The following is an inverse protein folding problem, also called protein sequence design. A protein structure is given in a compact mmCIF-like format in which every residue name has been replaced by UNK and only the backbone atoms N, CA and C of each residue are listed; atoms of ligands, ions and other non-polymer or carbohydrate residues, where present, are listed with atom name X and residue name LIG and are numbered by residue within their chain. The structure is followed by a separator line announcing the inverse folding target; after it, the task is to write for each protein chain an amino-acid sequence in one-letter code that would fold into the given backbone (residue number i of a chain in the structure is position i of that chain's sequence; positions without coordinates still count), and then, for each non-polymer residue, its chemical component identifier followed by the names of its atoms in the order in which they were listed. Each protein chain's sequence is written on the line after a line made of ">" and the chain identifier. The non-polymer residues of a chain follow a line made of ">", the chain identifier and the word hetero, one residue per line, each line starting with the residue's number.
data_IF_647313144452
#
_entry.id   IF_647313144452
#
_cell.length_a   1.000
_cell.length_b   1.000
_cell.length_c   1.000
_cell.angle_alpha   90.00
_cell.angle_beta   90.00
_cell.angle_gamma   90.00
#
_symmetry.space_group_name_H-M   'P 1'
#
loop_
_entity.id
_entity.type
_entity.pdbx_description
1 polymer ?
#
# COMPACT_ATOMS: atom_id res chain seq x y z
N UNK A 1 -10.55 -7.25 22.37
CA UNK A 1 -9.96 -8.71 22.15
C UNK A 1 -10.45 -9.48 21.55
N UNK A 2 -11.42 -9.67 22.26
CA UNK A 2 -12.53 -11.05 22.04
C UNK A 2 -12.84 -11.52 20.39
N UNK A 3 -13.99 -10.50 20.06
CA UNK A 3 -14.25 -10.17 18.83
C UNK A 3 -13.27 -10.38 17.56
N UNK A 4 -11.08 -9.55 17.59
CA UNK A 4 -10.84 -9.81 16.71
C UNK A 4 -10.11 -10.72 16.57
N UNK A 5 -9.80 -11.64 17.96
CA UNK A 5 -9.74 -13.20 17.43
C UNK A 5 -10.70 -13.61 16.89
N UNK A 6 -11.87 -13.92 17.07
CA UNK A 6 -12.89 -14.15 16.35
C UNK A 6 -12.86 -14.00 14.88
N UNK A 7 -12.73 -12.53 14.29
CA UNK A 7 -12.26 -12.58 13.46
C UNK A 7 -11.29 -12.67 12.47
N UNK A 8 -10.29 -12.42 12.96
CA UNK A 8 -8.93 -12.73 12.64
C UNK A 8 -9.22 -14.21 11.95
N UNK A 9 -9.38 -15.40 12.53
CA UNK A 9 -9.14 -16.60 12.29
C UNK A 9 -10.92 -17.22 10.99
N UNK A 10 -12.06 -16.25 11.12
CA UNK A 10 -13.32 -16.21 10.60
C UNK A 10 -12.83 -15.55 8.68
N UNK A 11 -12.39 -14.56 9.21
CA UNK A 11 -12.22 -13.87 7.77
C UNK A 11 -10.97 -12.92 7.64
N UNK A 12 -10.05 -12.59 8.29
CA UNK A 12 -8.35 -12.13 7.65
C UNK A 12 -8.01 -12.88 7.54
N UNK A 13 -7.79 -13.83 8.15
CA UNK A 13 -6.89 -15.06 8.11
C UNK A 13 -7.05 -16.14 6.33
N UNK A 14 -8.75 -16.57 6.45
CA UNK A 14 -9.60 -16.83 5.06
C UNK A 14 -8.96 -15.58 3.93
N UNK A 15 -9.26 -14.53 4.28
CA UNK A 15 -8.87 -13.17 2.86
C UNK A 15 -6.99 -13.54 2.72
N UNK A 16 -6.63 -13.24 3.82
CA UNK A 16 -5.19 -13.80 3.33
C UNK A 16 -5.10 -14.79 2.62
N UNK A 17 -5.13 -16.25 3.12
CA UNK A 17 -5.19 -17.46 2.26
C UNK A 17 -5.76 -17.33 0.70
N UNK A 18 -6.81 -16.42 0.53
CA UNK A 18 -7.44 -16.43 -1.01
C UNK A 18 -6.29 -15.31 -1.49
N UNK A 19 -6.17 -14.34 -0.88
CA UNK A 19 -4.99 -13.43 -2.02
C UNK A 19 -3.80 -14.10 -2.08
N UNK A 20 -2.89 -14.89 -1.39
CA UNK A 20 -1.71 -15.86 -1.39
C UNK A 20 -1.85 -17.03 -2.62
N UNK A 21 -3.65 -17.61 -2.66
CA UNK A 21 -3.68 -18.46 -3.52
C UNK A 21 -3.77 -17.75 -4.97
N UNK A 22 -3.83 -16.51 -4.94
CA UNK A 22 -4.03 -15.48 -6.30
C UNK A 22 -2.71 -15.15 -6.52
N UNK A 23 -1.60 -14.90 -5.68
CA UNK A 23 -0.32 -15.04 -6.21
C UNK A 23 -0.12 -13.77 -5.53
N UNK A 24 -0.92 -12.98 -4.99
CA UNK A 24 -0.54 -11.81 -4.11
C UNK A 24 -0.11 -11.41 -3.11
N UNK A 25 0.59 -10.49 -2.72
CA UNK A 25 1.64 -10.00 -1.30
C UNK A 25 0.07 -9.19 -0.71
N UNK A 26 0.72 -9.28 0.21
CA UNK A 26 -0.72 -8.61 1.35
C UNK A 26 0.06 -7.91 2.48
N UNK A 27 -0.46 -6.30 2.55
CA UNK A 27 -0.35 -6.07 3.28
C UNK A 27 -1.09 -5.51 4.47
N UNK A 28 -1.29 -5.73 5.83
CA UNK A 28 -2.10 -5.83 6.66
C UNK A 28 -2.25 -4.67 7.64
N UNK A 29 -3.40 -3.70 7.40
CA UNK A 29 -3.39 -2.97 8.52
C UNK A 29 -4.45 -3.36 9.50
N UNK A 30 -4.21 -2.33 10.70
CA UNK A 30 -5.33 -2.56 11.68
C UNK A 30 -6.84 -2.78 11.52
N UNK A 31 -7.43 -3.04 11.73
CA UNK A 31 -9.24 -2.39 11.62
C UNK A 31 -9.32 -1.43 12.88
N UNK A 32 -10.22 -0.26 12.25
CA UNK A 32 -10.45 0.38 12.81
C UNK A 32 -9.93 1.86 11.99
N UNK A 33 -10.62 3.24 12.14
CA UNK A 33 -10.12 4.66 11.95
C UNK A 33 -8.57 5.11 12.89
N UNK A 34 -7.68 5.23 12.76
CA UNK A 34 -6.58 6.18 13.82
C UNK A 34 -7.52 7.37 14.32
N UNK A 35 -7.54 7.28 16.26
CA UNK A 35 -7.43 8.42 16.52
C UNK A 35 -6.68 9.86 16.17
N UNK A 36 -7.51 11.23 15.88
CA UNK A 36 -6.42 12.14 15.58
C UNK A 36 -5.57 12.57 16.34
N UNK A 37 -5.83 12.66 18.28
CA UNK A 37 -4.74 12.65 19.02
C UNK A 37 -4.27 11.03 19.71
N UNK A 38 -3.26 10.64 19.68
CA UNK A 38 -2.86 9.46 20.13
C UNK A 38 -1.68 9.90 21.11
N UNK A 39 -1.51 9.18 22.04
CA UNK A 39 -0.65 9.51 23.32
C UNK A 39 -0.30 8.41 23.12
N UNK A 40 1.48 8.07 23.45
CA UNK A 40 2.45 7.09 24.16
C UNK A 40 1.50 6.39 25.28
N UNK A 41 1.18 4.89 25.39
CA UNK A 41 0.81 4.24 26.18
C UNK A 41 -0.33 4.63 26.62
N UNK A 42 -1.67 5.45 24.97
CA UNK A 42 -2.78 5.85 25.37
C UNK A 42 -3.57 3.94 25.33
N UNK A 43 -4.69 4.03 25.14
CA UNK A 43 -5.53 3.41 24.72
C UNK A 43 -5.62 2.47 23.69
N UNK A 44 -5.33 3.34 23.10
CA UNK A 44 -5.09 2.96 20.99
C UNK A 44 -3.61 2.21 20.62
N UNK A 45 -2.21 2.91 21.46
CA UNK A 45 -1.70 2.34 21.69
C UNK A 45 -1.47 0.85 22.11
N UNK A 46 -2.59 0.90 23.27
CA UNK A 46 -2.29 -0.50 24.09
C UNK A 46 -2.95 -1.51 22.79
N UNK A 47 -4.18 -0.96 22.34
CA UNK A 47 -5.14 -1.76 21.08
C UNK A 47 -4.12 -2.35 20.38
N UNK A 48 -2.85 -1.40 19.76
CA UNK A 48 -2.18 -1.87 18.51
C UNK A 48 -1.12 -3.06 18.92
N UNK A 49 -0.40 -2.54 19.93
CA UNK A 49 0.50 -3.60 20.92
C UNK A 49 -0.64 -4.89 20.73
N UNK A 50 -1.67 -5.06 21.44
CA UNK A 50 -2.90 -6.07 21.77
C UNK A 50 -3.03 -6.88 20.18
N UNK A 51 -3.74 -5.68 18.98
CA UNK A 51 -3.54 -6.75 17.83
C UNK A 51 -2.23 -6.97 17.22
N UNK A 52 -1.36 -6.55 17.24
CA UNK A 52 -0.42 -6.87 16.31
C UNK A 52 0.34 -7.87 16.74
N UNK A 53 0.44 -8.26 18.70
CA UNK A 53 0.81 -9.27 18.99
C UNK A 53 -0.11 -10.11 18.34
N UNK A 54 -1.27 -10.52 18.44
CA UNK A 54 -2.30 -11.24 18.15
C UNK A 54 -1.74 -12.15 16.93
N UNK A 55 -1.98 -10.78 15.94
CA UNK A 55 -1.73 -11.16 14.35
C UNK A 55 -0.42 -12.29 14.61
N UNK A 56 0.54 -11.70 14.90
CA UNK A 56 2.11 -12.13 14.41
C UNK A 56 2.29 -13.26 15.49
N UNK A 57 1.40 -13.65 16.27
CA UNK A 57 1.94 -15.19 17.28
C UNK A 57 1.10 -16.03 16.00
N UNK A 58 0.35 -15.95 15.09
CA UNK A 58 -0.35 -16.69 14.36
C UNK A 58 0.69 -17.84 13.33
N UNK A 59 0.00 -18.70 13.52
CA UNK A 59 1.00 -19.83 12.72
C UNK A 59 1.45 -19.69 11.27
N UNK A 60 -0.02 -19.64 10.51
CA UNK A 60 0.34 -19.11 8.92
C UNK A 60 0.76 -17.78 9.31
N UNK A 61 0.31 -17.06 9.49
CA UNK A 61 1.09 -15.75 9.26
C UNK A 61 2.74 -15.87 9.55
N UNK A 62 3.18 -16.14 10.35
CA UNK A 62 4.57 -16.50 10.80
C UNK A 62 5.16 -17.36 9.47
N UNK A 63 4.25 -18.55 9.18
CA UNK A 63 4.91 -19.42 7.98
C UNK A 63 5.04 -18.37 6.49
N UNK A 64 4.00 -17.08 5.78
CA UNK A 64 4.05 -17.01 5.01
C UNK A 64 4.65 -15.26 5.79
N UNK A 65 5.48 -15.23 6.30
CA UNK A 65 5.62 -13.47 6.42
C UNK A 65 6.95 -13.01 5.71
N UNK A 66 7.31 -14.28 4.79
CA UNK A 66 7.96 -13.02 3.33
C UNK A 66 7.22 -12.65 2.22
N UNK A 67 5.71 -13.08 2.55
CA UNK A 67 4.13 -12.31 1.24
C UNK A 67 3.66 -11.27 2.10
N UNK A 68 3.39 -11.53 3.70
CA UNK A 68 2.50 -10.97 4.85
C UNK A 68 3.64 -9.74 5.00
N UNK A 69 2.91 -9.05 5.30
CA UNK A 69 3.43 -7.44 6.07
C UNK A 69 2.43 -6.44 6.62
N UNK A 70 3.03 -5.90 7.62
CA UNK A 70 2.04 -5.52 8.37
C UNK A 70 1.77 -4.11 8.26
N UNK A 71 1.02 -2.84 8.33
CA UNK A 71 1.14 -1.38 8.27
C UNK A 71 0.77 -1.32 9.81
N UNK A 72 1.40 -0.88 10.52
CA UNK A 72 1.17 -0.34 11.90
C UNK A 72 -0.05 0.03 12.50
N UNK A 73 -0.21 1.33 11.44
CA UNK A 73 -1.35 1.98 11.86
C UNK A 73 -1.66 2.62 10.75
N UNK A 74 -3.18 3.65 10.14
CA UNK A 74 -3.37 3.90 9.62
C UNK A 74 -3.79 5.43 9.87
N UNK A 75 -2.96 6.32 9.16
CA UNK A 75 -3.38 7.78 9.13
C UNK A 75 -3.29 8.23 10.98
N UNK A 76 -1.88 8.00 11.41
CA UNK A 76 -1.45 9.28 12.56
C UNK A 76 -1.83 10.56 12.31
N UNK A 77 -2.39 11.50 13.28
CA UNK A 77 -2.62 12.70 12.92
C UNK A 77 -1.29 13.24 13.32
N UNK A 78 -1.84 13.52 15.28
CA UNK A 78 -1.15 14.38 15.82
C UNK A 78 -0.49 13.17 17.13
N UNK A 79 0.95 12.96 17.26
CA UNK A 79 1.10 12.24 18.09
C UNK A 79 1.94 12.79 19.44
N UNK A 80 1.27 12.03 20.37
CA UNK A 80 1.94 12.71 21.34
C UNK A 80 2.74 12.26 22.54
N UNK A 81 3.72 12.47 23.54
CA UNK A 81 4.51 11.93 24.39
C UNK A 81 3.07 11.19 25.73
N UNK A 82 3.73 10.47 26.65
CA UNK A 82 2.47 9.83 27.56
C UNK A 82 2.19 10.98 28.25
N UNK A 83 3.01 12.13 28.27
CA UNK A 83 1.66 13.27 29.44
C UNK A 83 1.36 14.42 28.55
N UNK A 84 1.06 13.89 26.99
CA UNK A 84 0.49 14.62 26.16
C UNK A 84 1.19 16.22 25.54
N UNK A 85 2.26 16.07 26.14
CA UNK A 85 3.63 17.05 25.24
C UNK A 85 4.06 16.43 24.04
N UNK A 86 4.40 17.81 23.33
CA UNK A 86 4.55 17.65 21.59
C UNK A 86 6.43 17.07 22.20
N UNK A 87 6.43 16.21 20.91
CA UNK A 87 8.26 15.94 21.30
C UNK A 87 8.37 15.41 19.82
N UNK A 88 9.43 15.47 19.55
CA UNK A 88 10.42 15.14 17.76
C UNK A 88 10.85 13.33 18.43
N UNK A 89 10.12 12.44 19.61
CA UNK A 89 10.19 11.38 20.00
C UNK A 89 9.12 11.11 20.05
N UNK A 90 7.82 11.80 20.23
CA UNK A 90 6.71 10.72 19.62
C UNK A 90 6.42 9.68 18.99
N UNK A 91 7.24 10.23 17.52
CA UNK A 91 6.77 9.08 17.03
C UNK A 91 7.29 7.55 16.72
N UNK A 92 8.31 8.00 17.51
CA UNK A 92 9.63 6.58 17.92
C UNK A 92 9.13 5.88 18.91
N UNK A 93 8.43 6.85 20.26
CA UNK A 93 8.23 5.89 21.66
C UNK A 93 6.86 5.51 21.33
N UNK A 94 5.93 6.21 20.27
CA UNK A 94 4.61 5.41 19.97
C UNK A 94 5.21 4.07 19.41
N UNK A 95 5.68 3.88 18.28
CA UNK A 95 5.39 2.70 17.11
C UNK A 95 6.89 1.69 17.92
N UNK A 96 7.58 2.31 18.16
CA UNK A 96 8.80 1.21 18.66
C UNK A 96 8.76 0.17 19.29
N UNK A 97 7.26 -0.25 20.68
CA UNK A 97 7.18 -1.02 21.36
C UNK A 97 6.06 -1.76 20.42
N UNK A 98 5.45 -1.20 19.69
CA UNK A 98 4.33 -1.70 18.84
C UNK A 98 5.29 -2.77 17.68
N UNK A 99 6.27 -2.50 17.06
CA UNK A 99 7.41 -3.35 16.47
C UNK A 99 7.97 -4.39 17.48
N UNK A 100 8.18 -4.02 17.93
CA UNK A 100 8.82 -5.07 19.07
C UNK A 100 8.34 -5.81 19.88
N UNK A 101 7.10 -5.81 20.33
CA UNK A 101 5.75 -6.93 20.11
C UNK A 101 5.67 -7.40 18.87
N UNK A 102 5.80 -7.45 17.66
CA UNK A 102 5.41 -8.10 16.80
C UNK A 102 6.51 -8.86 16.66
N UNK A 103 8.00 -8.50 16.95
CA UNK A 103 9.20 -9.63 16.29
C UNK A 103 9.07 -10.11 18.05
N UNK A 104 8.98 -10.24 18.83
CA UNK A 104 8.79 -10.98 19.87
C UNK A 104 8.08 -12.58 19.68
N UNK A 105 6.85 -12.22 18.72
CA UNK A 105 6.36 -13.82 18.11
C UNK A 105 6.76 -13.93 17.09
N UNK A 106 8.03 -13.43 16.82
CA UNK A 106 8.53 -14.42 15.88
C UNK A 106 8.52 -14.17 14.22
N UNK A 107 7.67 -12.81 14.15
CA UNK A 107 6.97 -12.58 12.99
C UNK A 107 8.19 -12.06 12.11
N UNK A 108 8.78 -12.09 10.55
CA UNK A 108 10.11 -11.79 10.05
C UNK A 108 9.65 -11.00 8.80
N UNK A 109 8.64 -10.64 8.60
CA UNK A 109 8.02 -10.33 7.57
C UNK A 109 7.98 -8.34 7.17
N UNK A 110 7.99 -7.89 6.56
CA UNK A 110 8.31 -6.34 6.55
C UNK A 110 7.02 -5.55 7.33
N UNK A 111 7.61 -5.35 8.32
CA UNK A 111 6.66 -3.89 9.18
C UNK A 111 6.94 -2.78 8.29
N UNK A 112 5.81 -1.90 8.12
CA UNK A 112 5.17 -0.79 7.28
C UNK A 112 5.12 0.35 8.54
N UNK A 113 5.91 1.23 8.86
CA UNK A 113 5.92 2.38 9.82
C UNK A 113 5.24 3.58 9.23
N UNK A 114 4.12 3.95 9.78
CA UNK A 114 3.32 5.27 9.78
C UNK A 114 3.98 6.47 10.09
N UNK A 115 4.09 7.47 9.24
CA UNK A 115 4.27 8.90 9.96
C UNK A 115 3.09 9.65 10.55
N UNK A 116 3.32 10.73 11.19
CA UNK A 116 2.10 12.02 10.99
C UNK A 116 1.14 12.53 10.03
N UNK A 117 0.35 13.39 10.71
CA UNK A 117 0.06 14.29 9.58
C UNK A 117 -0.90 13.28 8.68
N UNK A 118 -1.46 12.27 8.92
CA UNK A 118 -2.42 11.81 7.80
C UNK A 118 -1.22 11.04 7.10
N UNK A 119 0.11 10.25 7.87
CA UNK A 119 1.21 9.49 6.78
C UNK A 119 1.52 10.07 5.98
N UNK A 120 2.05 11.84 5.77
CA UNK A 120 2.61 12.70 5.11
C UNK A 120 3.73 13.17 6.16
N UNK A 121 4.09 13.35 7.12
CA UNK A 121 5.42 13.16 7.63
C UNK A 121 6.35 12.73 8.65
N UNK A 122 7.51 12.65 7.84
CA UNK A 122 8.06 11.59 8.81
C UNK A 122 9.69 12.35 9.18
N UNK A 123 9.87 13.65 9.07
CA UNK A 123 11.09 14.43 9.76
C UNK A 123 11.77 13.97 10.47
N UNK A 124 10.79 13.70 11.90
CA UNK A 124 11.40 13.02 13.20
C UNK A 124 12.11 11.95 13.44
N UNK A 125 12.08 10.75 12.21
CA UNK A 125 12.48 9.27 12.41
C UNK A 125 13.89 9.94 11.51
N UNK A 126 14.13 10.76 11.49
CA UNK A 126 15.87 11.18 11.36
C UNK A 126 16.60 11.18 12.28
N UNK A 127 15.94 11.70 13.20
CA UNK A 127 16.43 11.96 14.91
C UNK A 127 16.54 10.83 15.72
N UNK A 128 15.04 10.24 15.39
CA UNK A 128 14.63 9.14 16.22
C UNK A 128 14.17 7.96 15.49
N UNK A 129 15.06 6.74 14.78
CA UNK A 129 14.82 6.32 14.39
C UNK A 129 14.19 4.98 14.40
N UNK A 130 13.46 4.00 14.20
CA UNK A 130 13.36 2.40 14.45
C UNK A 130 14.00 1.88 14.41
N UNK A 131 14.24 1.12 15.26
CA UNK A 131 15.47 -0.27 15.30
C UNK A 131 14.43 -1.51 15.30
N UNK A 132 15.05 -2.38 14.71
CA UNK A 132 14.67 -3.70 13.79
C UNK A 132 14.99 -4.56 14.59
N UNK A 133 15.13 -6.00 15.09
CA UNK A 133 15.96 -6.63 15.57
C UNK A 133 16.04 -7.94 13.92
N UNK A 134 14.88 -7.49 13.16
CA UNK A 134 15.42 -8.37 11.89
C UNK A 134 16.05 -7.88 10.87
N UNK A 135 15.82 -6.22 11.16
CA UNK A 135 16.15 -4.62 9.84
C UNK A 135 15.41 -5.13 8.78
N UNK A 136 14.08 -5.23 9.01
CA UNK A 136 12.81 -5.56 8.13
C UNK A 136 11.74 -4.81 8.01
N UNK A 137 12.12 -3.51 8.18
CA UNK A 137 10.98 -2.38 8.11
C UNK A 137 11.25 -1.61 7.15
N UNK A 138 10.23 -0.73 7.05
CA UNK A 138 10.21 0.53 5.99
C UNK A 138 9.18 1.47 6.71
N UNK A 139 8.56 2.66 5.61
CA UNK A 139 7.71 3.33 5.55
C UNK A 139 6.14 3.17 4.99
N UNK A 140 5.17 3.22 5.56
CA UNK A 140 3.75 3.36 4.74
C UNK A 140 3.22 4.70 4.93
N UNK A 141 3.32 5.24 3.42
CA UNK A 141 3.17 6.81 3.23
C UNK A 141 2.22 7.01 1.96
N UNK A 142 1.17 8.13 2.88
CA UNK A 142 0.05 8.66 1.73
C UNK A 142 0.31 9.76 1.11
N UNK A 143 -0.44 10.15 -0.57
CA UNK A 143 0.16 11.05 -1.36
C UNK A 143 -1.27 11.48 -2.02
N UNK A 144 -1.49 12.70 -1.39
CA UNK A 144 -2.61 13.78 -1.91
C UNK A 144 -2.09 14.65 -2.79
N UNK A 145 -3.15 15.34 -3.86
CA UNK A 145 -2.91 16.47 -4.11
C UNK A 145 -3.00 17.63 -3.12
N UNK A 146 -2.68 18.74 -3.40
CA UNK A 146 -2.65 19.80 -2.34
C UNK A 146 -1.10 19.16 -1.44
N UNK A 147 -0.67 18.22 -0.99
CA UNK A 147 0.08 17.64 -0.14
C UNK A 147 1.79 17.82 -0.64
N UNK A 148 2.30 17.87 0.02
CA UNK A 148 4.49 17.94 -0.08
C UNK A 148 4.03 19.14 -0.63
N UNK A 149 4.18 20.42 -0.41
CA UNK A 149 4.37 21.93 -1.18
C UNK A 149 2.88 22.14 -1.54
N UNK A 150 2.14 21.74 -1.15
CA UNK A 150 1.05 22.08 -2.52
C UNK A 150 0.62 21.85 -3.60
N UNK A 151 1.69 20.77 -4.10
CA UNK A 151 1.30 19.91 -5.17
C UNK A 151 0.18 19.60 -6.02
N UNK A 152 -0.33 20.24 -6.86
CA UNK A 152 -1.46 20.26 -7.49
C UNK A 152 -1.70 20.59 -9.16
N UNK A 153 -2.88 20.20 -9.18
CA UNK A 153 -2.92 20.43 -11.26
C UNK A 153 -2.60 21.94 -11.58
N UNK A 154 -2.76 23.07 -10.19
CA UNK A 154 -1.80 24.35 -10.63
C UNK A 154 -0.58 24.46 -10.33
N UNK A 155 0.17 23.50 -9.62
CA UNK A 155 1.39 23.75 -9.11
C UNK A 155 1.95 22.34 -9.43
N UNK A 156 2.83 21.32 -10.40
CA UNK A 156 3.27 20.64 -10.88
C UNK A 156 4.68 20.10 -11.21
N UNK A 157 5.23 21.35 -10.80
CA UNK A 157 6.26 21.39 -11.23
C UNK A 157 7.34 19.84 -10.78
N UNK A 158 7.72 19.08 -11.79
CA UNK A 158 8.12 17.58 -11.16
C UNK A 158 9.82 18.03 -9.82
N UNK A 159 10.63 19.02 -10.13
CA UNK A 159 12.00 18.78 -9.61
C UNK A 159 11.40 19.28 -8.05
N UNK A 160 10.15 20.82 -8.16
CA UNK A 160 9.36 20.51 -6.67
C UNK A 160 9.03 19.87 -5.86
N UNK A 161 8.65 18.82 -7.07
CA UNK A 161 7.60 17.39 -6.12
C UNK A 161 8.82 17.14 -5.51
N UNK A 162 9.96 16.84 -6.28
CA UNK A 162 10.98 15.95 -5.86
C UNK A 162 11.33 15.93 -4.26
N UNK A 163 11.65 17.49 -4.68
CA UNK A 163 12.42 18.19 -3.16
C UNK A 163 11.46 18.28 -2.25
N UNK A 164 10.24 18.53 -2.33
CA UNK A 164 9.35 18.46 -1.15
C UNK A 164 8.78 17.26 -0.94
N UNK A 165 8.65 15.50 -1.58
CA UNK A 165 8.70 14.40 -1.12
C UNK A 165 9.88 14.36 -0.24
N UNK A 166 11.16 14.35 -0.88
CA UNK A 166 12.19 14.15 0.30
C UNK A 166 12.17 14.76 1.29
N UNK A 167 12.24 16.50 1.28
CA UNK A 167 11.97 17.16 2.61
C UNK A 167 10.97 16.51 3.41
N UNK A 168 9.72 15.76 3.37
CA UNK A 168 8.48 15.53 4.55
C UNK A 168 9.12 13.98 4.84
N UNK A 169 9.73 13.16 3.42
CA UNK A 169 10.12 11.83 3.44
C UNK A 169 11.24 11.52 3.52
N UNK A 170 12.25 11.77 4.17
CA UNK A 170 13.81 11.64 3.99
C UNK A 170 14.42 10.62 3.91
N UNK A 171 13.42 9.75 4.56
CA UNK A 171 13.56 8.26 4.35
C UNK A 171 13.58 7.25 2.94
N UNK A 172 13.09 8.13 2.24
CA UNK A 172 13.33 7.78 0.55
C UNK A 172 14.26 7.39 0.14
N UNK A 173 15.63 7.89 0.67
CA UNK A 173 16.64 8.00 0.22
C UNK A 173 17.37 6.57 0.42
N UNK A 174 17.00 6.28 1.46
CA UNK A 174 17.86 5.35 2.42
C UNK A 174 17.19 3.90 2.89
N UNK A 175 15.60 3.88 2.31
CA UNK A 175 14.52 2.54 2.75
C UNK A 175 13.55 2.70 1.71
N UNK A 176 13.40 1.46 0.91
CA UNK A 176 11.92 1.68 0.42
C UNK A 176 10.90 2.13 0.97
N UNK A 177 9.75 2.56 -0.03
CA UNK A 177 8.34 3.51 0.22
C UNK A 177 7.38 2.65 -0.08
N UNK A 178 6.18 2.23 0.93
CA UNK A 178 4.88 1.94 0.27
C UNK A 178 3.99 3.35 0.36
N UNK A 179 3.78 3.68 -0.77
CA UNK A 179 2.53 4.68 -0.76
C UNK A 179 1.33 3.80 -0.88
N UNK A 180 0.61 3.76 0.53
CA UNK A 180 -0.51 2.64 1.06
C UNK A 180 -1.70 3.57 0.82
N UNK A 181 -1.84 4.63 0.33
CA UNK A 181 -3.36 5.50 0.06
C UNK A 181 -2.88 6.74 -1.10
N UNK A 182 -3.04 6.37 -2.39
CA UNK A 182 -3.11 7.61 -3.48
C UNK A 182 -3.95 7.23 -4.62
N UNK A 183 -4.55 8.60 -4.52
CA UNK A 183 -5.61 8.09 -5.50
C UNK A 183 -6.11 9.69 -6.32
N UNK A 184 -6.55 10.19 -7.89
CA UNK A 184 -6.86 11.02 -8.26
C UNK A 184 -7.78 10.71 -9.48
N UNK A 185 -8.96 11.93 -9.40
CA UNK A 185 -9.42 12.35 -10.77
C UNK A 185 -10.04 13.46 -11.00
N UNK A 186 -10.14 13.95 -11.75
CA UNK A 186 -10.44 15.86 -11.94
C UNK A 186 -11.89 15.96 -11.68
N UNK A 187 -12.22 17.35 -11.50
CA UNK A 187 -13.56 17.46 -11.21
C UNK A 187 -14.73 17.04 -12.37
N UNK A 188 -15.61 16.87 -11.37
CA UNK A 188 -16.87 16.23 -12.47
C UNK A 188 -17.69 17.71 -12.65
N UNK A 189 -17.59 17.50 -14.33
CA UNK A 189 -18.26 18.69 -15.14
C UNK A 189 -19.51 18.74 -14.66
N UNK A 190 -20.85 17.27 -14.15
CA UNK A 190 -22.00 17.40 -13.99
C UNK A 190 -22.18 17.90 -12.55
N UNK A 191 -20.95 18.15 -11.68
CA UNK A 191 -21.20 18.69 -10.12
C UNK A 191 -20.43 19.85 -9.73
N UNK A 192 -20.21 20.61 -10.56
CA UNK A 192 -19.74 21.78 -10.41
C UNK A 192 -20.46 22.83 -9.75
N UNK A 193 -21.85 22.68 -9.07
CA UNK A 193 -22.14 23.42 -8.13
C UNK A 193 -22.48 22.33 -7.00
N UNK A 194 -21.83 21.65 -6.78
CA UNK A 194 -22.27 20.52 -5.83
C UNK A 194 -21.05 20.64 -4.76
N UNK A 195 -20.28 21.57 -4.36
CA UNK A 195 -19.17 21.41 -3.81
C UNK A 195 -19.14 21.93 -2.51
N UNK A 196 -18.41 21.01 -1.51
CA UNK A 196 -17.95 21.36 -0.01
C UNK A 196 -16.46 22.40 0.31
N UNK A 197 -16.71 22.80 1.59
CA UNK A 197 -15.49 23.51 1.98
C UNK A 197 -15.24 21.80 3.25
N UNK A 198 -13.78 21.95 2.18
CA UNK A 198 -12.89 21.07 3.45
C UNK A 198 -12.55 21.01 4.97
N UNK A 199 -11.20 20.42 5.25
CA UNK A 199 -11.18 20.26 6.72
C UNK A 199 -10.17 21.85 6.73
N UNK A 200 -9.58 22.30 5.89
CA UNK A 200 -8.64 23.76 5.77
C UNK A 200 -9.40 24.84 5.22
N UNK A 201 -10.92 24.74 5.29
CA UNK A 201 -12.03 25.96 4.66
C UNK A 201 -11.82 26.11 3.51
N UNK A 202 -11.26 25.29 2.50
CA UNK A 202 -11.05 25.55 1.04
C UNK A 202 -12.59 24.92 0.18
N UNK A 203 -13.02 25.76 -0.32
CA UNK A 203 -14.23 25.50 -1.43
C UNK A 203 -13.62 24.18 -2.48
N UNK A 204 -14.28 23.09 -2.39
CA UNK A 204 -13.91 21.91 -3.54
C UNK A 204 -14.66 21.29 -4.18
N UNK A 205 -14.37 21.04 -5.42
CA UNK A 205 -15.31 20.76 -6.39
C UNK A 205 -15.81 19.39 -5.89
N UNK A 206 -16.76 18.39 -6.41
CA UNK A 206 -17.02 16.95 -5.95
C UNK A 206 -15.66 16.49 -7.55
N UNK A 207 -15.16 15.42 -7.39
CA UNK A 207 -14.23 14.96 -8.63
C UNK A 207 -14.91 13.48 -8.61
N UNK A 208 -14.51 12.69 -9.80
CA UNK A 208 -15.37 11.57 -10.56
C UNK A 208 -15.30 10.27 -9.66
N UNK A 209 -14.87 10.83 -8.62
CA UNK A 209 -15.01 9.61 -7.32
C UNK A 209 -13.91 9.16 -6.86
N UNK A 210 -12.70 9.97 -6.88
CA UNK A 210 -11.36 9.84 -5.84
C UNK A 210 -11.72 10.53 -4.52
N UNK A 211 -10.57 10.38 -3.65
CA UNK A 211 -10.57 11.38 -2.60
C UNK A 211 -9.63 12.60 -2.99
N UNK A 212 -9.02 12.46 -3.81
CA UNK A 212 -8.22 14.10 -4.35
C UNK A 212 -8.89 14.15 -5.55
N UNK A 213 -8.96 15.60 -6.00
CA UNK A 213 -9.35 16.17 -7.48
C UNK A 213 -7.84 16.28 -8.13
N UNK A 214 -7.37 15.72 -8.80
CA UNK A 214 -6.59 16.06 -9.49
C UNK A 214 -6.41 15.18 -11.26
N UNK A 215 -5.51 15.75 -11.99
CA UNK A 215 -5.46 15.35 -13.44
C UNK A 215 -3.94 14.46 -13.49
N UNK A 216 -4.45 13.63 -14.60
CA UNK A 216 -2.88 12.75 -14.90
C UNK A 216 -1.94 13.25 -15.15
N UNK A 217 -2.56 13.98 -16.38
CA UNK A 217 -1.39 14.84 -17.12
C UNK A 217 -1.16 16.13 -16.79
N UNK A 218 -1.02 16.52 -15.59
CA UNK A 218 -0.62 17.20 -14.55
C UNK A 218 0.00 16.92 -13.47
N UNK A 219 -0.81 16.55 -12.29
CA UNK A 219 -0.13 16.20 -10.82
C UNK A 219 -0.02 14.86 -10.83
N UNK A 220 -0.47 14.17 -11.81
CA UNK A 220 -0.18 12.95 -11.49
C UNK A 220 0.99 12.15 -12.21
N UNK A 221 1.64 13.02 -13.40
CA UNK A 221 2.85 13.12 -14.07
C UNK A 221 3.83 13.18 -12.61
N UNK A 222 3.84 14.72 -12.20
CA UNK A 222 4.52 15.25 -11.37
C UNK A 222 4.81 13.77 -10.32
N UNK A 223 4.10 13.44 -9.59
CA UNK A 223 4.21 12.24 -8.90
C UNK A 223 4.60 10.87 -9.51
N UNK A 224 4.48 10.85 -10.62
CA UNK A 224 5.64 9.91 -11.76
C UNK A 224 6.70 10.11 -11.84
N UNK A 225 6.96 11.18 -11.49
CA UNK A 225 8.70 11.82 -11.98
C UNK A 225 8.94 11.17 -9.77
N UNK A 226 8.17 12.02 -9.39
CA UNK A 226 9.08 11.05 -7.85
C UNK A 226 9.22 10.00 -7.67
N UNK A 227 8.36 9.09 -8.08
CA UNK A 227 8.03 7.84 -8.03
C UNK A 227 9.39 6.94 -9.09
N UNK A 228 9.52 7.59 -10.23
CA UNK A 228 10.84 7.17 -10.91
C UNK A 228 12.17 7.65 -10.19
N UNK A 229 12.67 8.54 -10.29
CA UNK A 229 13.50 9.58 -9.69
C UNK A 229 14.14 8.60 -8.22
N UNK A 230 13.32 8.31 -7.26
CA UNK A 230 13.71 7.51 -6.20
C UNK A 230 14.02 6.25 -6.55
N UNK A 231 13.03 5.51 -7.36
CA UNK A 231 13.43 3.95 -8.43
C UNK A 231 13.06 2.23 -6.94
N UNK A 232 12.68 3.66 -5.84
CA UNK A 232 12.31 2.38 -4.66
C UNK A 232 10.91 2.57 -4.07
N UNK A 233 10.21 3.01 -4.39
CA UNK A 233 8.70 3.44 -4.01
C UNK A 233 8.09 2.31 -4.73
N UNK A 234 6.81 1.42 -3.78
CA UNK A 234 5.91 0.90 -4.10
C UNK A 234 4.52 2.08 -3.77
N UNK A 235 3.69 1.34 -4.89
CA UNK A 235 2.11 2.19 -4.75
C UNK A 235 1.16 1.06 -4.61
N UNK A 236 0.03 1.20 -4.13
CA UNK A 236 -1.42 0.99 -4.61
C UNK A 236 -2.02 1.98 -4.51
N UNK A 237 -3.13 2.40 -4.96
CA UNK A 237 -4.38 3.23 -5.08
C UNK A 237 -5.24 2.55 -4.07
N UNK A 238 -5.81 3.93 -3.77
CA UNK A 238 -6.91 3.80 -2.08
C UNK A 238 -7.98 2.91 -1.99
N UNK A 239 -8.54 2.87 -2.98
CA UNK A 239 -9.68 2.14 -3.54
C UNK A 239 -9.98 0.67 -4.98
N UNK A 240 -10.30 -0.71 -4.57
CA UNK A 240 -10.36 -1.40 -5.65
C UNK A 240 -11.47 -0.75 -6.91
N UNK A 241 -12.22 -0.21 -6.26
CA UNK A 241 -13.06 0.57 -7.47
C UNK A 241 -12.32 1.35 -8.19
N UNK A 242 -11.27 2.01 -7.84
CA UNK A 242 -10.52 3.05 -9.17
C UNK A 242 -10.04 2.19 -9.44
N UNK A 243 -9.22 1.03 -9.46
CA UNK A 243 -8.25 0.18 -10.43
C UNK A 243 -9.54 0.24 -10.81
N UNK A 244 -10.82 -1.10 -10.65
CA UNK A 244 -11.13 -1.89 -12.03
C UNK A 244 -12.80 -1.53 -11.63
N UNK A 245 -13.47 -1.43 -13.16
CA UNK A 245 -15.04 -1.41 -13.05
C UNK A 245 -15.17 -2.66 -12.81
N UNK A 246 -15.78 -2.67 -11.20
CA UNK A 246 -16.35 -3.84 -10.81
C UNK A 246 -17.77 -4.59 -11.43
N UNK A 247 -18.92 -3.60 -12.42
CA UNK A 247 -19.81 -3.42 -12.18
C UNK A 247 -19.79 -4.29 -14.16
N UNK A 248 -18.55 -3.95 -14.72
CA UNK A 248 -18.05 -4.52 -16.21
C UNK A 248 -17.83 -6.09 -15.83
N UNK A 249 -16.87 -6.00 -14.78
CA UNK A 249 -16.44 -7.22 -14.47
C UNK A 249 -16.85 -8.22 -14.00
N UNK A 250 -18.30 -8.03 -12.92
CA UNK A 250 -18.84 -9.03 -13.03
C UNK A 250 -20.18 -9.31 -13.88
N UNK A 251 -20.29 -8.40 -14.86
CA UNK A 251 -21.10 -8.81 -16.02
C UNK A 251 -20.52 -9.21 -16.92
N UNK A 252 -19.18 -9.23 -16.89
CA UNK A 252 -18.48 -9.42 -18.78
C UNK A 252 -17.15 -10.56 -18.22
N UNK A 253 -16.54 -10.38 -16.95
CA UNK A 253 -15.79 -11.32 -16.43
C UNK A 253 -13.96 -10.48 -17.13
N UNK A 254 -14.28 -9.10 -17.47
CA UNK A 254 -13.48 -8.42 -17.93
C UNK A 254 -12.64 -7.23 -17.14
N UNK A 255 -11.29 -7.08 -16.81
CA UNK A 255 -10.91 -6.24 -16.30
C UNK A 255 -10.60 -5.12 -16.85
N UNK A 256 -10.96 -4.11 -16.83
CA UNK A 256 -10.84 -2.89 -17.46
C UNK A 256 -10.47 -1.37 -16.15
N UNK A 257 -9.79 -0.89 -16.66
CA UNK A 257 -9.62 0.17 -15.55
C UNK A 257 -11.44 1.09 -14.79
N UNK A 258 -10.90 1.66 -13.81
CA UNK A 258 -12.23 2.21 -13.08
C UNK A 258 -12.29 3.36 -13.47
N UNK A 259 -13.29 4.18 -13.04
CA UNK A 259 -13.21 5.64 -13.66
C UNK A 259 -14.69 5.64 -15.11
N UNK A 260 -15.01 4.45 -15.48
CA UNK A 260 -15.93 4.20 -17.20
C UNK A 260 -16.55 6.00 -17.41
N UNK A 261 -17.68 6.32 -16.34
CA UNK A 261 -17.91 7.23 -16.13
C UNK A 261 -17.21 9.14 -16.91
N UNK A 262 -16.38 8.67 -16.35
CA UNK A 262 -15.24 10.34 -17.10
C UNK A 262 -15.04 9.89 -18.57
N UNK A 263 -15.10 8.78 -19.35
CA UNK A 263 -14.88 8.47 -20.87
C UNK A 263 -16.08 9.85 -21.71
N UNK A 264 -17.51 10.22 -20.96
CA UNK A 264 -18.67 11.00 -21.19
C UNK A 264 -17.96 12.35 -21.73
N UNK A 265 -17.35 12.37 -20.82
CA UNK A 265 -16.32 14.37 -20.78
C UNK A 265 -14.87 13.93 -21.93
N UNK A 266 -14.40 13.17 -21.87
CA UNK A 266 -13.23 12.97 -22.61
C UNK A 266 -12.54 13.04 -21.39
N UNK A 267 -12.17 12.51 -19.93
CA UNK A 267 -11.41 12.82 -18.95
C UNK A 267 -10.94 11.41 -18.20
N UNK A 268 -11.12 10.66 -19.11
CA UNK A 268 -11.08 8.71 -18.87
C UNK A 268 -9.78 8.67 -18.49
N UNK A 269 -8.62 9.55 -19.36
CA UNK A 269 -7.22 8.98 -19.23
C UNK A 269 -6.78 9.80 -18.30
N UNK A 270 -7.52 10.76 -17.49
CA UNK A 270 -6.68 11.73 -16.32
C UNK A 270 -7.00 11.11 -14.82
N UNK A 271 -7.75 9.88 -14.95
CA UNK A 271 -7.87 9.67 -13.96
C UNK A 271 -7.17 8.09 -13.60
N UNK A 272 -7.01 7.96 -11.91
CA UNK A 272 -5.33 7.09 -11.71
C UNK A 272 -6.05 5.78 -12.19
N UNK A 273 -7.29 5.35 -12.36
CA UNK A 273 -7.59 3.93 -12.50
C UNK A 273 -6.63 3.62 -13.82
N UNK A 274 -6.84 3.81 -15.09
CA UNK A 274 -6.14 4.58 -16.01
C UNK A 274 -4.82 4.31 -16.43
N UNK A 275 -4.25 6.04 -15.39
CA UNK A 275 -2.89 5.81 -15.10
C UNK A 275 -1.87 4.77 -15.01
N UNK A 276 -2.76 4.21 -13.70
CA UNK A 276 -1.87 3.26 -12.87
C UNK A 276 -2.07 1.62 -13.53
N UNK A 277 -3.05 1.36 -14.22
CA UNK A 277 -3.23 0.13 -14.79
C UNK A 277 -1.83 0.55 -16.26
N UNK A 278 -1.77 1.42 -16.70
CA UNK A 278 -1.30 1.61 -17.85
C UNK A 278 0.81 1.91 -16.97
N UNK A 279 0.88 2.13 -16.26
CA UNK A 279 2.11 2.52 -15.52
C UNK A 279 3.06 1.20 -15.07
N UNK A 280 2.13 0.27 -14.47
CA UNK A 280 2.21 -0.87 -14.18
C UNK A 280 2.54 -1.97 -15.06
N UNK A 281 1.43 -1.97 -16.66
CA UNK A 281 2.45 -2.32 -17.62
C UNK A 281 3.35 -2.09 -18.28
N UNK A 282 3.74 -1.14 -18.47
CA UNK A 282 4.93 -0.17 -18.73
C UNK A 282 5.87 -1.06 -17.76
N UNK A 283 6.28 -1.15 -16.88
CA UNK A 283 7.12 -1.24 -15.36
C UNK A 283 6.70 -2.72 -15.82
N UNK A 284 5.54 -3.25 -16.21
CA UNK A 284 5.96 -5.02 -16.05
C UNK A 284 6.97 -5.05 -17.56
N UNK A 285 6.47 -4.47 -18.35
CA UNK A 285 7.26 -4.45 -20.14
C UNK A 285 8.47 -4.24 -19.82
N UNK A 286 8.73 -3.28 -19.33
CA UNK A 286 10.20 -2.70 -18.85
C UNK A 286 11.05 -4.25 -18.32
N UNK A 287 11.18 -4.55 -17.08
CA UNK A 287 11.34 -5.84 -16.92
C UNK A 287 11.44 -6.99 -17.47
N UNK A 288 11.03 -7.47 -18.56
CA UNK A 288 11.33 -8.45 -19.84
C UNK A 288 12.44 -8.27 -20.27
N UNK A 289 13.38 -6.92 -20.07
CA UNK A 289 14.79 -6.30 -20.85
C UNK A 289 15.69 -6.43 -19.61
N UNK A 290 15.50 -6.34 -18.38
CA UNK A 290 15.75 -5.98 -17.44
C UNK A 290 15.79 -7.65 -16.07
N UNK A 291 15.36 -8.19 -16.04
CA UNK A 291 15.21 -8.96 -15.48
C UNK A 291 15.00 -9.35 -14.13
N UNK A 292 14.21 -8.61 -13.21
CA UNK A 292 14.07 -8.81 -11.57
C UNK A 292 15.14 -10.55 -11.41
N UNK A 293 16.00 -10.71 -11.42
CA UNK A 293 16.51 -12.24 -11.18
C UNK A 293 16.09 -12.18 -9.44
N UNK A 294 15.23 -13.04 -9.69
CA UNK A 294 14.68 -13.65 -8.34
C UNK A 294 15.88 -14.77 -8.43
N UNK A 295 16.32 -14.11 -7.30
CA UNK A 295 17.62 -14.84 -6.31
C UNK A 295 17.05 -16.56 -6.55
N UNK A 296 18.62 -17.14 -8.06
CA UNK A 296 17.91 -18.16 -7.93
C UNK A 296 18.78 -19.21 -6.84
N UNK A 297 17.99 -19.80 -6.16
CA UNK A 297 17.71 -20.40 -5.15
C UNK A 297 18.41 -21.61 -5.65
N UNK A 298 19.75 -21.83 -5.30
CA UNK A 298 20.35 -23.58 -6.16
C UNK A 298 20.04 -24.82 -5.87
N UNK A 299 18.57 -24.54 -4.84
CA UNK A 299 17.98 -26.03 -4.67
C UNK A 299 16.91 -26.03 -5.45
N UNK A 300 17.24 -27.61 -6.11
CA UNK A 300 16.27 -28.04 -6.57
C UNK A 300 14.42 -28.20 -6.59
N UNK A 301 14.35 -28.39 -7.69
CA UNK A 301 12.38 -28.46 -8.18
C UNK A 301 12.24 -29.51 -7.49
N UNK A 302 11.70 -29.99 -6.23
CA UNK A 302 11.19 -31.01 -6.21
C UNK A 302 9.52 -31.33 -6.35
N UNK A 303 8.74 -30.49 -6.76
CA UNK A 303 7.37 -30.45 -7.37
C UNK A 303 7.22 -29.01 -7.97
N UNK A 304 5.77 -29.18 -9.10
CA UNK A 304 5.67 -28.31 -9.53
C UNK A 304 4.21 -28.40 -9.05
N UNK A 305 3.41 -27.32 -8.86
CA UNK A 305 2.05 -27.54 -8.96
C UNK A 305 1.75 -26.30 -9.83
N UNK A 306 0.25 -26.29 -10.27
CA UNK A 306 -0.64 -25.21 -11.07
C UNK A 306 -1.45 -24.65 -10.49
N UNK A 307 -1.64 -23.37 -10.57
CA UNK A 307 -2.83 -22.55 -10.38
C UNK A 307 -3.00 -21.87 -11.52
N UNK A 308 -4.66 -22.32 -11.59
CA UNK A 308 -5.15 -20.71 -12.85
C UNK A 308 -5.59 -19.74 -12.23
N UNK A 309 -6.13 -18.73 -12.88
CA UNK A 309 -6.49 -17.21 -12.45
C UNK A 309 -7.14 -17.45 -10.96
N UNK A 310 -7.99 -18.26 -10.77
CA UNK A 310 -9.35 -18.12 -9.69
C UNK A 310 -8.57 -18.90 -8.86
N UNK A 311 -7.29 -19.37 -8.74
CA UNK A 311 -6.68 -19.94 -7.34
C UNK A 311 -6.85 -21.15 -7.11
N UNK A 312 -7.76 -22.16 -8.15
CA UNK A 312 -7.64 -23.69 -8.22
C UNK A 312 -6.18 -23.93 -8.97
N UNK A 313 -5.97 -25.26 -8.08
CA UNK A 313 -4.99 -26.44 -8.54
C UNK A 313 -5.49 -26.91 -9.92
N UNK A 314 -4.67 -26.98 -11.22
CA UNK A 314 -4.87 -27.87 -12.06
C UNK A 314 -3.79 -28.66 -12.99
N UNK A 315 -3.59 -29.64 -13.53
CA UNK A 315 -2.36 -30.54 -13.40
C UNK A 315 -1.76 -30.11 -14.89
N UNK A 316 -2.00 -29.04 -15.22
CA UNK A 316 -1.28 -28.54 -16.68
C UNK A 316 -1.85 -26.93 -17.14
N UNK A 317 -0.68 -26.57 -17.26
CA UNK A 317 -1.20 -24.80 -18.04
C UNK A 317 -1.53 -25.02 -19.31
N UNK A 318 -2.64 -24.88 -19.97
CA UNK A 318 -2.85 -25.15 -21.45
C UNK A 318 -2.96 -23.64 -22.38
N UNK A 319 -3.51 -22.66 -21.74
CA UNK A 319 -3.67 -21.38 -22.40
C UNK A 319 -4.01 -20.11 -21.35
N UNK A 320 -3.40 -18.90 -21.64
CA UNK A 320 -3.68 -18.04 -20.17
C UNK A 320 -2.90 -17.59 -19.01
N UNK A 321 -3.36 -17.39 -18.27
CA UNK A 321 -2.68 -16.24 -17.14
C UNK A 321 -2.53 -17.69 -15.60
N UNK A 322 -1.51 -18.60 -15.36
CA UNK A 322 -0.84 -18.89 -14.25
C UNK A 322 -0.17 -18.95 -13.14
N UNK A 323 -0.47 -19.45 -11.62
CA UNK A 323 0.44 -19.50 -11.25
C UNK A 323 1.34 -20.82 -11.05
N UNK A 324 2.47 -20.31 -11.37
CA UNK A 324 3.40 -22.04 -10.72
C UNK A 324 4.03 -21.78 -9.68
N UNK A 325 3.34 -22.81 -8.45
CA UNK A 325 4.35 -22.86 -7.20
C UNK A 325 5.08 -24.23 -7.13
N UNK A 326 5.95 -24.33 -6.91
CA UNK A 326 7.37 -24.79 -7.05
C UNK A 326 8.36 -24.92 -5.37
N UNK A 327 7.72 -26.17 -5.37
CA UNK A 327 8.30 -26.65 -3.55
C UNK A 327 9.58 -27.26 -4.26
N UNK A 328 10.88 -26.60 -3.25
CA UNK A 328 12.32 -26.44 -3.68
C UNK A 328 13.01 -27.67 -2.69
N UNK A 329 13.56 -28.40 -2.89
CA UNK A 329 14.38 -29.31 -1.83
C UNK A 329 15.03 -28.85 -0.80
N UNK A 330 15.17 -27.38 -0.47
CA UNK A 330 15.13 -26.63 1.18
C UNK A 330 14.05 -27.12 1.47
N UNK A 331 12.82 -27.08 1.04
CA UNK A 331 11.60 -26.80 1.68
C UNK A 331 10.72 -25.76 1.47
N UNK A 332 11.22 -24.61 0.69
CA UNK A 332 10.57 -23.61 0.28
C UNK A 332 9.94 -23.56 -0.78
N UNK A 333 8.64 -22.49 -1.18
CA UNK A 333 8.30 -22.59 -2.16
C UNK A 333 8.29 -21.59 -3.18
N UNK A 334 8.79 -21.91 -4.31
CA UNK A 334 8.86 -20.35 -5.26
C UNK A 334 8.13 -20.58 -6.00
N UNK A 335 7.07 -19.28 -6.26
CA UNK A 335 6.08 -19.07 -6.45
C UNK A 335 6.22 -17.72 -8.07
N UNK A 336 5.70 -17.91 -9.29
CA UNK A 336 5.96 -17.46 -9.95
C UNK A 336 4.66 -17.62 -11.41
N UNK A 337 4.23 -16.05 -11.66
CA UNK A 337 3.20 -15.80 -12.78
C UNK A 337 3.24 -16.23 -14.23
N UNK A 338 3.00 -17.05 -14.63
CA UNK A 338 3.28 -17.16 -16.40
C UNK A 338 1.76 -16.69 -17.02
N UNK A 339 2.57 -16.15 -18.12
CA UNK A 339 1.55 -16.18 -19.33
C UNK A 339 1.82 -17.19 -20.83
N UNK A 340 0.95 -17.98 -20.43
CA UNK A 340 1.00 -19.35 -21.67
C UNK A 340 -0.19 -19.19 -22.87
N UNK A 341 0.65 -18.65 -24.07
CA UNK A 341 -0.06 -18.22 -25.47
C UNK A 341 -0.86 -19.49 -25.33
#
# INVERSE_FOLDING_TARGET
>A
MARYRLYLQKLYIPLIKDAIAHGLYVIVRPPGVCPQDISVGDKYNRYLKGIWKTFAADEYIRQNSGIISIELANEPVRVHMGDGSNSDKALHDYFQPVVDEIREQGFKGIIWVPGAGYQSQYQDYVKNPITDSENNFSYAVHVYSGWYGNMTDKSYDHDTFIRNFKSQVPMVETKPIMVTEIDWSPEDPDKASEGHWNEWGQWTQPNLGSWATASTSKWGLAWKAVHDHFGNIGMTITHPQEYYDIDVYLKTGKVIPGFQNAKKHGLFEECCGYACMNWYKEWYLKQNTTGIKQLETQADVVSTLYYNIEGKEVEKPTAGVYIIKQLLSNGKIRSRKVFLK
#
